data_IF_491471809996
#
_entry.id   IF_491471809996
#
_cell.length_a   1.000
_cell.length_b   1.000
_cell.length_c   1.000
_cell.angle_alpha   90.00
_cell.angle_beta   90.00
_cell.angle_gamma   90.00
#
_symmetry.space_group_name_H-M   'P 1'
#
loop_
_entity.id
_entity.type
_entity.pdbx_description
1 polymer ?
#
# COMPACT_ATOMS: atom_id res chain seq x y z
N UNK A 1 -14.56 29.96 -2.92
CA UNK A 1 -13.15 28.63 -3.26
C UNK A 1 -13.74 27.99 -4.50
N UNK A 2 -13.24 28.56 -5.60
CA UNK A 2 -13.46 27.45 -6.90
C UNK A 2 -13.47 26.37 -6.63
N UNK A 3 -13.82 25.04 -7.12
CA UNK A 3 -13.44 23.59 -6.80
C UNK A 3 -11.92 23.19 -7.71
N UNK A 4 -11.76 23.67 -8.70
CA UNK A 4 -10.36 23.53 -9.35
C UNK A 4 -9.25 24.04 -8.33
N UNK A 5 -9.81 24.95 -7.64
CA UNK A 5 -8.56 25.58 -6.91
C UNK A 5 -8.29 24.51 -5.15
N UNK A 6 -9.62 23.91 -5.23
CA UNK A 6 -9.64 22.93 -4.10
C UNK A 6 -8.38 21.43 -4.53
N UNK A 7 -9.06 21.73 -5.77
CA UNK A 7 -7.85 20.07 -6.21
C UNK A 7 -6.29 20.39 -6.29
N UNK A 8 -6.09 21.66 -7.07
CA UNK A 8 -4.72 22.32 -6.84
C UNK A 8 -3.89 22.39 -5.58
N UNK A 9 -4.63 22.80 -4.77
CA UNK A 9 -4.49 22.71 -3.29
C UNK A 9 -3.68 21.23 -3.12
N UNK A 10 -5.01 20.37 -3.05
CA UNK A 10 -4.93 19.11 -2.84
C UNK A 10 -3.46 18.29 -3.06
N UNK A 11 -3.29 18.57 -4.40
CA UNK A 11 -1.94 17.53 -4.88
C UNK A 11 -1.00 18.71 -4.47
N UNK A 12 -0.67 20.05 -4.32
CA UNK A 12 0.42 20.55 -3.08
C UNK A 12 0.62 20.08 -2.34
N UNK A 13 -0.90 19.79 -1.49
CA UNK A 13 -0.21 19.04 -0.03
C UNK A 13 0.15 17.81 0.00
N UNK A 14 -0.22 16.73 -0.91
CA UNK A 14 -0.35 15.61 -1.19
C UNK A 14 1.65 15.32 -1.64
N UNK A 15 1.92 16.52 -2.28
CA UNK A 15 3.46 16.46 -2.81
C UNK A 15 4.60 16.94 -1.61
N UNK A 16 3.69 17.39 -0.67
CA UNK A 16 4.62 17.96 0.55
C UNK A 16 5.43 16.94 1.03
N UNK A 17 7.23 16.92 1.40
CA UNK A 17 8.01 15.76 1.77
C UNK A 17 7.38 15.20 2.90
N UNK A 18 7.09 16.36 4.02
CA UNK A 18 6.08 15.06 5.16
C UNK A 18 5.06 14.18 5.08
N UNK A 19 4.62 14.31 3.95
CA UNK A 19 3.47 13.44 3.52
C UNK A 19 3.95 12.50 2.49
N UNK A 20 5.41 12.49 2.00
CA UNK A 20 6.10 11.40 1.13
C UNK A 20 6.92 10.56 2.17
N UNK A 21 6.83 11.25 2.64
CA UNK A 21 7.62 10.10 3.73
C UNK A 21 6.60 9.50 4.27
N UNK A 22 5.35 9.08 4.79
CA UNK A 22 4.66 8.38 5.06
C UNK A 22 4.19 7.46 3.91
N UNK A 23 4.53 8.03 2.23
CA UNK A 23 3.84 7.01 1.24
C UNK A 23 5.16 6.30 1.57
N UNK A 24 6.45 6.78 1.49
CA UNK A 24 7.54 5.98 1.42
C UNK A 24 7.53 4.58 2.58
N UNK A 25 7.06 4.86 3.83
CA UNK A 25 7.24 4.12 4.63
C UNK A 25 6.09 2.63 4.48
N UNK A 26 5.03 3.66 4.03
CA UNK A 26 3.99 2.43 3.81
C UNK A 26 4.11 1.69 3.02
N UNK A 27 4.98 2.40 1.44
CA UNK A 27 5.40 1.42 0.36
C UNK A 27 6.48 0.16 1.11
N UNK A 28 7.19 0.95 1.51
CA UNK A 28 8.67 -0.24 2.35
C UNK A 28 7.69 -1.05 3.30
N UNK A 29 6.55 -0.74 4.93
CA UNK A 29 6.35 -1.95 5.10
C UNK A 29 5.02 -2.70 4.19
N UNK A 30 4.43 -2.05 3.39
CA UNK A 30 3.74 -2.75 2.33
C UNK A 30 4.08 -4.14 1.46
N UNK A 31 5.31 -3.36 1.07
CA UNK A 31 6.19 -4.54 0.67
C UNK A 31 6.37 -5.83 1.28
N UNK A 32 7.34 -5.34 2.79
CA UNK A 32 7.28 -6.48 3.48
C UNK A 32 6.54 -7.28 4.24
N UNK A 33 5.01 -7.16 3.94
CA UNK A 33 4.10 -7.82 4.13
C UNK A 33 3.55 -8.34 3.13
N UNK A 34 3.46 -7.54 1.81
CA UNK A 34 3.43 -8.32 0.52
C UNK A 34 4.28 -9.52 0.40
N UNK A 35 5.38 -9.50 0.57
CA UNK A 35 5.91 -11.05 1.17
C UNK A 35 5.82 -11.94 1.79
N UNK A 36 4.52 -12.04 2.74
CA UNK A 36 4.11 -12.86 3.78
C UNK A 36 3.19 -13.78 3.09
N UNK A 37 3.27 -14.95 2.67
CA UNK A 37 2.14 -15.91 2.29
C UNK A 37 1.21 -15.87 3.10
N UNK A 38 -0.09 -16.14 1.85
CA UNK A 38 -1.09 -15.69 2.77
C UNK A 38 -1.85 -14.53 3.56
N UNK A 39 -1.08 -13.28 3.25
CA UNK A 39 -1.31 -12.16 4.19
C UNK A 39 -1.73 -11.13 2.75
N UNK A 40 -2.66 -10.75 2.39
CA UNK A 40 -3.32 -9.74 1.49
C UNK A 40 -3.12 -8.55 1.65
N UNK A 41 -2.78 -7.40 0.77
CA UNK A 41 -2.71 -5.72 1.30
C UNK A 41 -4.17 -5.67 1.91
N UNK A 42 -5.44 -5.68 1.53
CA UNK A 42 -6.76 -5.50 2.42
C UNK A 42 -6.56 -5.86 3.80
N UNK A 43 -6.33 -7.28 4.11
CA UNK A 43 -6.00 -7.99 5.30
C UNK A 43 -5.02 -6.49 6.23
N UNK A 44 -4.12 -5.78 5.66
CA UNK A 44 -2.69 -5.49 5.82
C UNK A 44 -3.67 -3.65 6.34
N UNK A 45 -4.35 -2.96 5.48
CA UNK A 45 -5.24 -1.81 5.81
C UNK A 45 -5.71 -1.94 6.62
N UNK A 46 -6.89 -3.40 6.94
CA UNK A 46 -7.82 -3.51 7.74
C UNK A 46 -6.84 -3.62 9.35
N UNK A 47 -5.66 -3.65 10.14
CA UNK A 47 -4.93 -4.49 10.66
C UNK A 47 -4.49 -2.77 11.36
N UNK A 48 -4.41 -2.57 10.46
CA UNK A 48 -3.51 -0.63 10.61
C UNK A 48 -5.04 0.50 10.51
N UNK A 49 -5.81 0.15 9.97
CA UNK A 49 -7.42 1.36 9.98
C UNK A 49 -7.16 1.86 11.55
N UNK A 50 -7.17 1.39 12.69
CA UNK A 50 -7.12 2.22 13.98
C UNK A 50 -5.91 3.22 14.26
N UNK A 51 -4.74 2.57 13.55
CA UNK A 51 -3.76 4.15 13.97
C UNK A 51 -4.20 5.39 12.93
N UNK A 52 -5.22 5.11 12.15
CA UNK A 52 -5.82 6.32 11.60
C UNK A 52 -5.97 7.03 12.35
N UNK A 53 -6.87 6.53 13.71
CA UNK A 53 -7.63 7.49 14.89
C UNK A 53 -6.74 8.29 15.70
N UNK A 54 -4.90 8.55 15.22
CA UNK A 54 -4.06 8.86 16.00
C UNK A 54 -3.27 10.14 15.08
N UNK A 55 -3.54 10.08 13.83
CA UNK A 55 -2.76 10.84 12.95
C UNK A 55 -3.49 11.63 12.05
N UNK A 56 -3.12 12.48 11.22
CA UNK A 56 -3.58 13.28 10.18
C UNK A 56 -4.06 12.45 9.36
N UNK A 57 -5.75 13.08 8.73
CA UNK A 57 -6.30 11.88 7.40
C UNK A 57 -5.20 11.66 6.43
N UNK A 58 -5.31 13.20 5.52
CA UNK A 58 -4.09 12.65 4.48
C UNK A 58 -3.14 11.76 4.39
N UNK A 59 -1.88 12.29 5.58
CA UNK A 59 -0.97 11.11 5.76
C UNK A 59 -1.02 9.62 5.97
N UNK A 60 -2.67 9.54 6.37
CA UNK A 60 -2.88 8.07 6.83
C UNK A 60 -3.59 7.59 5.26
N UNK A 61 -4.09 7.98 4.63
CA UNK A 61 -4.53 7.92 3.36
C UNK A 61 -3.21 7.68 2.20
N UNK A 62 -2.16 8.32 2.12
CA UNK A 62 -1.06 8.02 1.46
C UNK A 62 -0.47 6.87 2.04
N UNK A 63 -0.24 6.96 3.25
CA UNK A 63 0.38 5.60 3.79
C UNK A 63 -0.22 4.15 3.48
N UNK A 64 -1.52 3.91 3.57
CA UNK A 64 -2.44 3.59 3.54
C UNK A 64 -1.97 3.20 1.78
N UNK A 65 -2.64 3.74 0.99
CA UNK A 65 -2.15 4.02 -0.88
C UNK A 65 -0.61 2.96 -0.93
N UNK A 66 0.47 3.69 0.08
CA UNK A 66 1.33 2.92 -0.20
C UNK A 66 1.85 1.70 0.26
N UNK A 67 0.75 0.91 1.21
CA UNK A 67 1.26 0.24 1.96
C UNK A 67 0.03 -1.33 0.82
N UNK A 68 -0.77 -0.53 0.39
CA UNK A 68 -1.42 -1.27 -0.36
C UNK A 68 -0.47 -1.43 -2.17
N UNK A 69 -0.45 -0.80 -2.80
CA UNK A 69 0.71 -1.09 -3.82
C UNK A 69 2.03 -1.62 -3.47
N UNK A 70 2.85 -1.70 -2.61
CA UNK A 70 4.02 -2.28 -2.09
C UNK A 70 3.73 -3.81 -1.65
N UNK A 71 2.40 -3.87 -0.95
CA UNK A 71 1.61 -5.36 -1.12
C UNK A 71 1.40 -5.94 -2.01
N UNK A 72 0.97 -5.51 -3.00
CA UNK A 72 0.76 -6.07 -4.26
C UNK A 72 2.01 -6.32 -4.97
N UNK A 73 3.32 -5.43 -5.00
CA UNK A 73 4.41 -5.86 -5.94
C UNK A 73 4.87 -6.87 -4.89
N UNK A 74 5.10 -7.10 -3.42
CA UNK A 74 5.89 -8.30 -3.11
C UNK A 74 5.24 -9.69 -2.65
N UNK A 75 3.56 -9.25 -2.87
CA UNK A 75 3.21 -10.81 -2.91
C UNK A 75 3.30 -11.51 -4.49
N UNK A 76 4.08 -10.57 -5.24
CA UNK A 76 4.17 -11.58 -6.60
C UNK A 76 5.52 -11.85 -6.24
N UNK A 77 6.29 -11.38 -5.74
CA UNK A 77 7.29 -12.02 -5.29
C UNK A 77 7.47 -13.65 -4.59
N UNK A 78 6.88 -13.09 -3.70
CA UNK A 78 6.44 -15.07 -2.65
C UNK A 78 5.51 -15.71 -3.94
N UNK A 79 4.90 -15.36 -4.51
CA UNK A 79 3.86 -16.18 -5.27
C UNK A 79 5.25 -16.99 -6.62
N UNK A 80 5.99 -16.49 -7.17
CA UNK A 80 7.08 -16.83 -7.80
C UNK A 80 7.95 -17.66 -7.18
N UNK A 81 8.62 -17.40 -6.05
CA UNK A 81 9.76 -18.28 -5.59
C UNK A 81 9.48 -18.83 -4.65
N UNK A 82 8.08 -18.87 -3.96
CA UNK A 82 7.79 -19.94 -2.93
C UNK A 82 6.32 -20.85 -3.78
N UNK A 83 5.63 -20.29 -5.04
CA UNK A 83 4.62 -21.06 -5.75
C UNK A 83 3.35 -21.27 -4.23
N UNK A 84 3.50 -20.02 -3.83
CA UNK A 84 2.50 -19.79 -2.68
C UNK A 84 1.72 -18.42 -2.80
N UNK A 85 0.66 -18.03 -3.54
CA UNK A 85 0.29 -16.90 -3.59
C UNK A 85 -0.72 -16.36 -2.42
N UNK A 86 -0.14 -14.74 -1.93
CA UNK A 86 -1.03 -13.90 -0.71
C UNK A 86 -2.01 -13.71 -1.81
N UNK A 87 -2.30 -13.63 -2.55
CA UNK A 87 -3.76 -13.31 -3.38
C UNK A 87 -4.59 -13.72 -4.43
N UNK A 88 -5.52 -13.79 -4.82
CA UNK A 88 -6.08 -14.48 -5.98
C UNK A 88 -5.99 -14.22 -6.75
N UNK A 89 -5.14 -12.94 -7.49
CA UNK A 89 -4.65 -12.01 -7.97
C UNK A 89 -2.88 -12.79 -8.52
N UNK A 90 -2.29 -13.15 -7.49
CA UNK A 90 -1.03 -13.61 -8.14
C UNK A 90 -1.22 -15.46 -8.13
N UNK A 91 -2.26 -15.95 -7.98
CA UNK A 91 -2.36 -17.34 -8.61
C UNK A 91 -1.54 -17.63 -10.04
N UNK A 92 -2.06 -16.89 -10.84
CA UNK A 92 -1.81 -16.87 -12.54
C UNK A 92 -0.01 -16.66 -12.32
N UNK A 93 0.34 -15.75 -11.76
CA UNK A 93 2.12 -15.34 -10.80
C UNK A 93 2.74 -17.27 -10.69
N UNK A 94 2.05 -17.71 -9.61
CA UNK A 94 2.64 -18.70 -9.17
C UNK A 94 2.89 -20.03 -10.03
N UNK A 95 2.00 -20.21 -11.03
CA UNK A 95 1.98 -20.73 -12.29
C UNK A 95 3.19 -20.59 -13.17
N UNK A 96 3.26 -19.51 -13.25
CA UNK A 96 4.12 -18.94 -14.48
C UNK A 96 5.80 -19.22 -13.69
N UNK A 97 5.62 -19.37 -12.65
CA UNK A 97 6.71 -19.68 -11.69
C UNK A 97 7.59 -20.81 -11.68
N UNK A 98 6.98 -21.77 -11.42
CA UNK A 98 6.69 -23.03 -11.79
C UNK A 98 7.91 -23.83 -13.08
#
# INVERSE_FOLDING_TARGET
MNYFEQLINGFGNALTPSILIYGFAGCLAGTLVGVLPGIGPALTIALLLPLTFKAPAVAMFVLFAGIYYGGMYGGSTTAILLNTPGESSSVVTSLEGN
#
